data_IF_830236304718
#
_entry.id   IF_830236304718
#
_cell.length_a   1.000
_cell.length_b   1.000
_cell.length_c   1.000
_cell.angle_alpha   90.00
_cell.angle_beta   90.00
_cell.angle_gamma   90.00
#
_symmetry.space_group_name_H-M   'P 1'
#
loop_
_entity.id
_entity.type
_entity.pdbx_description
1 polymer ?
#
# COMPACT_ATOMS: atom_id res chain seq x y z
N UNK A 1 5.43 -14.88 11.82
CA UNK A 1 5.28 -13.41 11.58
C UNK A 1 3.66 -12.89 12.31
N UNK A 2 3.92 -12.15 13.62
CA UNK A 2 2.57 -11.63 14.23
C UNK A 2 2.42 -10.61 13.36
N UNK A 3 0.89 -10.99 12.80
CA UNK A 3 0.63 -10.00 11.88
C UNK A 3 -0.81 -8.69 12.44
N UNK A 4 -0.74 -8.89 13.74
CA UNK A 4 -1.74 -8.44 14.61
C UNK A 4 -1.17 -6.86 15.27
N UNK A 5 0.43 -7.85 15.63
CA UNK A 5 1.39 -6.69 16.34
C UNK A 5 1.75 -5.75 15.15
N UNK A 6 1.91 -6.08 13.84
CA UNK A 6 2.42 -5.42 13.02
C UNK A 6 1.13 -4.56 12.00
N UNK A 7 0.20 -4.45 11.80
CA UNK A 7 -0.92 -4.13 11.95
C UNK A 7 -0.93 -2.95 13.00
N UNK A 8 -0.72 -2.84 14.07
CA UNK A 8 -1.42 -2.43 15.12
C UNK A 8 0.00 -1.20 14.89
N UNK A 9 1.21 -0.77 14.09
CA UNK A 9 1.81 -0.17 13.70
C UNK A 9 1.31 0.73 12.57
N UNK A 10 -0.12 0.94 12.23
CA UNK A 10 -0.57 1.80 11.13
C UNK A 10 -1.50 3.06 11.82
N UNK A 11 -1.05 3.80 11.14
CA UNK A 11 -1.73 4.98 12.08
C UNK A 11 -2.53 5.69 10.59
N UNK A 12 -3.68 6.22 11.45
CA UNK A 12 -4.80 6.58 10.37
C UNK A 12 -4.13 8.26 10.17
N UNK A 13 -4.78 9.24 8.65
CA UNK A 13 -3.78 10.05 8.72
C UNK A 13 -4.24 11.53 9.74
N UNK A 14 -5.41 10.97 10.79
CA UNK A 14 -5.26 11.94 11.45
C UNK A 14 -3.48 12.09 12.36
N UNK A 15 -3.69 11.22 12.97
CA UNK A 15 -2.48 10.63 13.89
C UNK A 15 -1.31 10.91 13.15
N UNK A 16 -1.18 10.63 11.98
CA UNK A 16 0.40 10.77 11.21
C UNK A 16 0.82 12.43 11.06
N UNK A 17 -0.15 13.06 11.41
CA UNK A 17 0.58 14.51 11.28
C UNK A 17 1.58 15.38 12.13
N UNK A 18 1.41 14.43 13.34
CA UNK A 18 2.52 14.72 14.51
C UNK A 18 3.51 14.13 14.30
N UNK A 19 4.15 13.20 13.46
CA UNK A 19 5.10 12.28 13.17
C UNK A 19 5.73 12.13 11.87
N UNK A 20 7.59 11.94 11.88
CA UNK A 20 8.03 11.61 10.48
C UNK A 20 7.54 9.80 10.19
N UNK A 21 6.53 10.09 8.80
CA UNK A 21 5.42 9.16 8.66
C UNK A 21 6.07 8.93 7.22
N UNK A 22 6.05 7.34 6.86
CA UNK A 22 5.92 6.84 5.85
C UNK A 22 4.73 6.88 5.41
N UNK A 23 4.04 7.35 3.90
CA UNK A 23 2.65 7.30 3.51
C UNK A 23 2.48 5.37 2.88
N UNK A 24 1.97 4.73 3.24
CA UNK A 24 1.72 3.39 2.48
C UNK A 24 0.56 3.59 1.92
N UNK A 25 -0.53 4.19 2.10
CA UNK A 25 -1.63 4.36 1.23
C UNK A 25 -2.42 5.70 1.80
N UNK A 26 -3.88 5.99 0.99
CA UNK A 26 -4.53 7.14 1.05
C UNK A 26 -5.26 7.26 2.89
N UNK A 27 -5.08 6.49 3.62
CA UNK A 27 -5.38 6.44 4.30
C UNK A 27 -4.79 6.30 5.67
N UNK A 28 -3.15 5.40 5.27
CA UNK A 28 -2.60 4.63 6.31
C UNK A 28 -1.20 4.95 6.28
N UNK A 29 -0.48 5.32 7.25
CA UNK A 29 0.51 5.53 7.60
C UNK A 29 1.16 4.96 8.43
N UNK A 30 2.61 4.54 8.41
CA UNK A 30 3.61 3.80 9.51
C UNK A 30 4.82 5.31 9.47
N UNK A 31 5.35 5.07 11.18
CA UNK A 31 6.55 5.78 11.32
C UNK A 31 7.86 5.47 10.71
N UNK A 32 8.69 6.33 10.41
CA UNK A 32 9.59 5.88 9.65
C UNK A 32 10.52 5.55 10.30
N UNK A 33 11.16 5.76 11.66
CA UNK A 33 11.69 4.99 12.82
C UNK A 33 11.10 3.58 12.82
N UNK A 34 9.66 3.08 12.95
CA UNK A 34 9.43 1.86 12.75
C UNK A 34 9.81 1.31 11.44
N UNK A 35 9.56 1.75 10.33
CA UNK A 35 9.71 1.18 8.79
C UNK A 35 10.65 1.05 8.40
N UNK A 36 11.87 1.39 9.46
CA UNK A 36 13.45 1.38 9.27
C UNK A 36 13.93 0.23 10.06
N UNK A 37 13.58 0.25 10.96
CA UNK A 37 13.78 -1.04 11.70
C UNK A 37 13.08 -2.43 11.58
N UNK A 38 12.00 -2.33 10.27
CA UNK A 38 11.30 -3.18 9.82
C UNK A 38 12.26 -3.99 8.71
N UNK A 39 11.74 -5.30 9.13
CA UNK A 39 12.43 -6.27 7.39
C UNK A 39 11.62 -6.05 6.52
N UNK A 40 12.19 -6.87 5.20
CA UNK A 40 11.15 -6.10 3.97
C UNK A 40 10.34 -7.19 3.60
N UNK A 41 10.42 -8.36 4.21
CA UNK A 41 9.06 -9.10 4.54
C UNK A 41 8.09 -8.47 5.33
N UNK A 42 8.08 -7.88 6.45
CA UNK A 42 7.13 -7.00 7.07
C UNK A 42 6.75 -5.84 6.22
N UNK A 43 7.43 -5.02 5.94
CA UNK A 43 7.10 -4.14 5.13
C UNK A 43 6.02 -3.94 4.20
N UNK A 44 6.46 -5.54 3.33
CA UNK A 44 5.66 -5.99 1.91
C UNK A 44 4.07 -6.22 2.85
N UNK A 45 4.52 -7.08 3.43
CA UNK A 45 2.67 -7.52 4.32
C UNK A 45 2.52 -5.84 4.47
N UNK A 46 3.00 -4.88 5.27
CA UNK A 46 1.93 -3.61 5.67
C UNK A 46 1.60 -2.64 4.72
N UNK A 47 2.69 -2.93 3.43
CA UNK A 47 1.95 -2.18 2.16
C UNK A 47 0.80 -2.87 1.45
N UNK A 48 0.64 -4.51 1.50
CA UNK A 48 -0.47 -4.78 0.83
C UNK A 48 -1.54 -5.03 1.88
N UNK A 49 -1.24 -5.34 3.21
CA UNK A 49 -2.49 -4.45 3.79
C UNK A 49 -3.34 -3.24 4.45
N UNK A 50 -2.41 -2.44 4.19
CA UNK A 50 -2.76 -1.04 4.01
C UNK A 50 -3.24 -0.54 3.09
N UNK A 51 -2.88 -1.13 1.43
CA UNK A 51 -3.74 -0.78 0.45
C UNK A 51 -5.08 -1.75 0.31
N UNK A 52 -5.00 -2.96 0.93
CA UNK A 52 -6.60 -3.32 1.18
C UNK A 52 -7.87 -2.56 1.91
N UNK A 53 -6.94 -2.38 2.87
CA UNK A 53 -7.86 -1.86 4.13
C UNK A 53 -8.17 0.10 3.46
N UNK A 54 -7.25 0.72 2.25
CA UNK A 54 -7.98 1.88 1.42
C UNK A 54 -8.71 1.15 0.37
N UNK A 55 -8.74 0.41 -0.35
CA UNK A 55 -9.53 -0.24 -1.00
C UNK A 55 -10.43 -1.04 -0.47
N UNK A 56 -12.06 -0.24 -0.50
CA UNK A 56 -13.09 -0.72 -0.24
C UNK A 56 -13.67 -0.96 -1.56
N UNK A 57 -13.69 -0.94 -2.12
CA UNK A 57 -14.01 -2.19 -3.96
C UNK A 57 -13.27 -3.15 -4.26
N UNK A 58 -12.66 -3.41 -3.73
CA UNK A 58 -11.26 -3.59 -4.09
C UNK A 58 -10.97 -5.18 -3.18
N UNK A 59 -10.54 -5.89 -3.65
CA UNK A 59 -10.01 -7.45 -3.34
C UNK A 59 -8.44 -7.73 -3.36
N UNK A 60 -7.42 -7.96 -2.43
CA UNK A 60 -6.00 -7.97 -2.27
C UNK A 60 -6.12 -9.63 -3.72
N UNK A 61 -4.80 -9.55 -4.78
CA UNK A 61 -5.06 -10.61 -5.40
C UNK A 61 -3.68 -11.20 -5.48
N UNK A 62 -3.24 -12.39 -6.40
CA UNK A 62 -1.97 -13.00 -6.98
C UNK A 62 -1.17 -12.58 -5.48
N UNK A 63 0.06 -12.12 -5.57
CA UNK A 63 1.24 -12.18 -4.76
C UNK A 63 0.96 -11.32 -3.37
N UNK A 64 0.03 -10.03 -3.68
CA UNK A 64 -0.39 -8.99 -2.75
C UNK A 64 -1.13 -9.84 -1.92
N UNK A 65 -2.18 -11.13 -2.46
CA UNK A 65 -3.16 -11.91 -1.29
C UNK A 65 -2.34 -12.81 -0.81
N UNK A 66 -1.34 -13.26 -1.27
CA UNK A 66 -0.46 -14.31 -0.84
C UNK A 66 0.36 -13.79 0.54
N UNK A 67 0.91 -12.48 -0.08
CA UNK A 67 1.50 -12.06 1.46
C UNK A 67 0.46 -12.01 2.44
N UNK A 68 -0.16 -11.38 2.69
CA UNK A 68 -1.02 -10.93 3.67
C UNK A 68 -1.93 -12.39 3.61
N UNK A 69 -1.69 -13.35 3.14
CA UNK A 69 -2.61 -14.78 3.64
C UNK A 69 -1.26 -15.71 4.55
N UNK A 70 0.11 -15.07 4.43
CA UNK A 70 1.13 -15.25 5.20
C UNK A 70 1.73 -16.73 4.42
N UNK A 71 1.75 -16.38 3.01
CA UNK A 71 2.16 -17.20 2.29
C UNK A 71 3.86 -17.14 1.80
N UNK A 72 4.44 -18.07 1.82
CA UNK A 72 6.35 -18.10 0.97
C UNK A 72 5.64 -17.30 -0.59
N UNK A 73 6.28 -15.85 -0.53
CA UNK A 73 6.33 -15.08 -1.82
C UNK A 73 7.48 -14.72 -2.26
N UNK A 74 8.05 -15.36 -3.14
CA UNK A 74 9.99 -15.09 -3.64
C UNK A 74 9.71 -13.27 -3.57
N UNK A 75 10.85 -12.60 -3.55
CA UNK A 75 10.68 -11.21 -3.34
C UNK A 75 10.69 -10.74 -4.44
N UNK A 76 10.08 -9.94 -5.34
CA UNK A 76 10.30 -9.33 -6.39
C UNK A 76 10.85 -7.60 -5.96
N UNK A 77 11.69 -7.18 -6.77
CA UNK A 77 12.22 -5.97 -6.64
C UNK A 77 11.20 -4.70 -7.17
N UNK A 78 10.45 -3.80 -6.49
CA UNK A 78 9.85 -2.73 -7.25
C UNK A 78 8.49 -3.30 -7.90
N UNK A 79 7.54 -4.15 -6.90
CA UNK A 79 6.29 -5.12 -6.84
C UNK A 79 5.30 -3.62 -6.67
N UNK A 80 4.57 -3.54 -7.91
CA UNK A 80 3.03 -3.09 -6.99
C UNK A 80 2.33 -4.05 -6.68
N UNK A 81 1.32 -3.04 -5.58
CA UNK A 81 -0.10 -3.61 -5.08
C UNK A 81 -0.85 -4.59 -6.25
N UNK A 82 -1.32 -5.86 -6.01
CA UNK A 82 -2.28 -6.33 -6.70
C UNK A 82 -3.19 -6.16 -6.31
N UNK A 83 -4.80 -5.48 -7.02
CA UNK A 83 -5.51 -5.55 -6.39
C UNK A 83 -6.53 -6.03 -7.83
N UNK A 84 -8.00 -6.39 -7.63
CA UNK A 84 -8.91 -6.74 -8.47
C UNK A 84 -10.05 -6.11 -7.93
N UNK A 85 -10.63 -5.06 -8.73
CA UNK A 85 -12.14 -4.68 -9.05
C UNK A 85 -12.93 -5.83 -8.91
N UNK A 86 -13.88 -5.79 -8.09
CA UNK A 86 -15.49 -6.71 -8.04
C UNK A 86 -16.14 -6.10 -9.26
N UNK A 87 -16.58 -6.87 -9.71
CA UNK A 87 -17.13 -6.83 -11.32
C UNK A 87 -18.65 -5.70 -11.49
N UNK A 88 -17.82 -4.18 -12.29
CA UNK A 88 -19.15 -3.44 -12.27
C UNK A 88 -18.49 -2.36 -12.59
N UNK A 89 -17.24 -1.39 -11.98
CA UNK A 89 -16.84 0.00 -12.26
C UNK A 89 -15.31 -0.15 -12.60
N UNK A 90 -14.38 -0.41 -13.76
CA UNK A 90 -13.80 0.71 -13.74
C UNK A 90 -13.87 2.15 -14.04
N UNK A 91 -12.70 2.51 -12.23
CA UNK A 91 -12.83 3.89 -12.40
C UNK A 91 -12.23 4.33 -14.07
N UNK A 92 -12.57 5.05 -14.45
CA UNK A 92 -11.78 5.60 -16.40
C UNK A 92 -10.80 6.55 -15.36
N UNK A 93 -9.64 5.85 -16.09
CA UNK A 93 -8.72 6.33 -15.73
C UNK A 93 -8.46 7.83 -16.92
N UNK A 94 -8.54 9.00 -16.56
CA UNK A 94 -8.77 10.01 -17.72
C UNK A 94 -7.44 9.82 -18.64
N UNK A 95 -6.41 9.73 -18.34
CA UNK A 95 -4.89 9.12 -18.85
C UNK A 95 -4.43 7.87 -19.26
N UNK A 96 -5.22 7.23 -19.15
CA UNK A 96 -4.90 4.96 -19.33
C UNK A 96 -4.59 5.11 -20.69
N UNK A 97 -3.84 4.50 -21.60
CA UNK A 97 -3.52 3.85 -22.88
C UNK A 97 -4.82 3.56 -23.19
N UNK A 98 -5.42 3.46 -24.24
CA UNK A 98 -6.47 3.07 -24.91
C UNK A 98 -6.70 1.29 -24.61
N UNK A 99 -7.63 0.36 -24.03
CA UNK A 99 -7.93 -0.55 -24.26
C UNK A 99 -6.95 -1.31 -23.20
N UNK A 100 -6.85 -1.47 -21.97
CA UNK A 100 -6.53 -1.94 -21.11
C UNK A 100 -7.40 -1.94 -19.52
N UNK A 101 -7.78 -2.84 -19.45
CA UNK A 101 -8.55 -3.12 -17.92
C UNK A 101 -8.22 -3.50 -16.89
N UNK A 102 -6.61 -3.26 -16.94
CA UNK A 102 -5.75 -4.04 -15.84
C UNK A 102 -6.01 -3.08 -14.05
N UNK A 103 -6.92 -3.33 -13.49
CA UNK A 103 -6.91 -3.05 -12.00
C UNK A 103 -5.54 -3.19 -11.60
N UNK A 104 -4.10 -2.96 -12.18
CA UNK A 104 -3.05 -2.50 -11.12
C UNK A 104 -3.26 -0.95 -10.78
N UNK A 105 -3.66 -0.91 -9.69
CA UNK A 105 -3.48 0.79 -9.15
C UNK A 105 -1.55 0.90 -9.92
N UNK A 106 -1.47 1.19 -10.94
CA UNK A 106 -0.11 2.00 -11.63
C UNK A 106 -0.47 3.25 -10.69
N UNK A 107 0.28 3.81 -9.47
CA UNK A 107 0.49 5.39 -8.68
C UNK A 107 2.19 5.87 -9.48
N UNK A 108 2.37 6.16 -10.87
CA UNK A 108 3.38 6.81 -11.25
C UNK A 108 4.03 8.22 -10.71
N UNK A 109 3.14 8.64 -10.38
CA UNK A 109 3.59 10.09 -9.71
C UNK A 109 4.49 10.38 -8.42
N UNK A 110 3.93 8.81 -7.62
CA UNK A 110 4.98 9.28 -6.31
C UNK A 110 6.33 9.66 -6.40
N UNK A 111 6.95 10.72 -6.79
CA UNK A 111 8.39 11.22 -7.01
C UNK A 111 8.13 11.52 -5.25
N UNK A 112 9.63 11.19 -4.50
CA UNK A 112 9.85 11.61 -3.37
C UNK A 112 9.73 12.81 -3.19
N UNK A 113 9.24 13.61 -2.43
CA UNK A 113 9.02 14.77 -1.72
C UNK A 113 9.00 14.77 -0.43
N UNK A 114 10.45 14.79 0.34
CA UNK A 114 9.53 15.50 1.52
C UNK A 114 9.02 15.80 2.22
N UNK A 115 8.17 16.02 2.82
CA UNK A 115 6.89 17.06 3.14
C UNK A 115 7.96 18.01 4.41
N UNK A 116 8.98 18.95 3.58
CA UNK A 116 9.05 20.43 4.39
C UNK A 116 7.89 20.85 4.83
N UNK A 117 7.94 21.07 6.29
CA UNK A 117 6.91 21.72 6.39
C UNK A 117 7.40 23.04 6.56
N UNK A 118 6.32 24.43 5.94
CA UNK A 118 6.60 25.62 6.05
C UNK A 118 6.33 26.19 7.40
N UNK A 119 7.14 26.69 7.97
CA UNK A 119 6.35 27.62 9.40
C UNK A 119 5.41 28.90 8.64
#
# INVERSE_FOLDING_TARGET
MDREALATHLLKKGAAQHHDCVKLSATCFVTEERWRGMRRHEQEFLRCYAAGLAASRAVLVGRSAARVANMWVLPTDAEAVELALGAGRCRRQANGPKGWCTGVLWCPTWTWRPIVGRG
#
